data_IF_374457763670
#
_entry.id   IF_374457763670
#
_cell.length_a   1.000
_cell.length_b   1.000
_cell.length_c   1.000
_cell.angle_alpha   90.00
_cell.angle_beta   90.00
_cell.angle_gamma   90.00
#
_symmetry.space_group_name_H-M   'P 1'
#
loop_
_entity.id
_entity.type
_entity.pdbx_description
1 polymer ?
#
# COMPACT_ATOMS: atom_id res chain seq x y z
N UNK A 1 -20.40 2.10 -12.32
CA UNK A 1 -19.64 3.54 -12.01
C UNK A 1 -18.29 2.69 -12.15
N UNK A 2 -17.51 3.41 -13.07
CA UNK A 2 -16.15 2.66 -13.18
C UNK A 2 -15.20 2.98 -12.08
N UNK A 3 -14.74 2.80 -11.12
CA UNK A 3 -13.95 3.14 -10.13
C UNK A 3 -12.39 2.55 -10.61
N UNK A 4 -11.36 3.19 -10.14
CA UNK A 4 -9.87 3.49 -10.33
C UNK A 4 -9.10 3.60 -9.13
N UNK A 5 -10.05 3.09 -8.23
CA UNK A 5 -8.87 2.43 -7.11
C UNK A 5 -8.18 1.56 -6.69
N UNK A 6 -7.26 1.14 -6.03
CA UNK A 6 -6.16 -0.16 -6.37
C UNK A 6 -7.08 -1.48 -5.76
N UNK A 7 -8.51 -1.18 -5.11
CA UNK A 7 -9.06 -2.31 -4.48
C UNK A 7 -9.67 -2.73 -6.06
N UNK A 8 -10.54 -2.26 -6.49
CA UNK A 8 -11.59 -1.66 -7.50
C UNK A 8 -10.46 -3.02 -9.18
N UNK A 9 -9.04 -2.07 -9.03
CA UNK A 9 -8.42 -2.86 -10.04
C UNK A 9 -8.18 -4.57 -9.63
N UNK A 10 -7.62 -4.83 -8.24
CA UNK A 10 -7.33 -6.26 -7.97
C UNK A 10 -8.55 -7.08 -8.21
N UNK A 11 -10.38 -6.75 -7.65
CA UNK A 11 -11.08 -6.98 -8.20
C UNK A 11 -11.12 -7.57 -9.29
N UNK A 12 -11.44 -6.45 -9.96
CA UNK A 12 -10.94 -6.71 -11.89
C UNK A 12 -10.61 -7.69 -12.30
N UNK A 13 -8.70 -7.82 -11.82
CA UNK A 13 -8.28 -8.94 -11.81
C UNK A 13 -8.20 -10.24 -11.23
N UNK A 14 -8.72 -10.64 -10.60
CA UNK A 14 -9.08 -11.97 -9.39
C UNK A 14 -10.43 -12.25 -10.44
N UNK A 15 -11.32 -11.85 -11.32
CA UNK A 15 -12.74 -11.75 -12.15
C UNK A 15 -11.71 -12.35 -13.73
N UNK A 16 -10.68 -11.65 -13.75
CA UNK A 16 -9.90 -11.54 -15.27
C UNK A 16 -9.09 -13.11 -15.43
N UNK A 17 -8.77 -13.46 -13.91
CA UNK A 17 -8.08 -14.84 -13.27
C UNK A 17 -8.78 -15.62 -13.59
N UNK A 18 -9.97 -15.53 -13.02
CA UNK A 18 -11.60 -16.72 -12.81
C UNK A 18 -11.75 -17.05 -14.36
N UNK A 19 -11.91 -16.19 -15.30
CA UNK A 19 -12.46 -16.21 -16.60
C UNK A 19 -11.93 -17.65 -17.49
N UNK A 20 -10.61 -18.20 -16.90
CA UNK A 20 -10.08 -19.44 -17.50
C UNK A 20 -9.05 -18.95 -19.29
N UNK A 21 -9.86 -17.75 -19.94
CA UNK A 21 -9.18 -17.48 -21.35
C UNK A 21 -7.77 -16.86 -21.26
N UNK A 22 -7.22 -16.77 -22.38
CA UNK A 22 -5.60 -16.82 -22.67
C UNK A 22 -5.91 -14.95 -22.65
N UNK A 23 -6.89 -14.29 -23.44
CA UNK A 23 -6.64 -12.71 -23.08
C UNK A 23 -7.02 -12.37 -21.96
N UNK A 24 -8.11 -12.48 -21.00
CA UNK A 24 -8.23 -12.70 -19.58
C UNK A 24 -7.11 -12.17 -18.94
N UNK A 25 -5.92 -13.09 -19.16
CA UNK A 25 -4.50 -12.94 -18.54
C UNK A 25 -3.85 -11.75 -18.89
N UNK A 26 -3.83 -11.44 -20.00
CA UNK A 26 -3.15 -10.25 -20.14
C UNK A 26 -3.76 -8.80 -19.98
N UNK A 27 -5.63 -8.50 -19.80
CA UNK A 27 -6.14 -7.82 -19.06
C UNK A 27 -5.88 -7.58 -17.67
N UNK A 28 -5.91 -8.96 -16.72
CA UNK A 28 -5.39 -9.75 -15.32
C UNK A 28 -4.50 -8.80 -15.28
N UNK A 29 -2.88 -8.97 -15.99
CA UNK A 29 -1.63 -8.58 -15.91
C UNK A 29 -1.98 -6.53 -16.20
N UNK A 30 -2.73 -5.89 -16.81
CA UNK A 30 -2.68 -4.96 -17.23
C UNK A 30 -3.02 -4.18 -15.38
N UNK A 31 -4.22 -5.08 -15.13
CA UNK A 31 -5.23 -4.75 -14.21
C UNK A 31 -4.53 -4.45 -12.78
N UNK A 32 -3.87 -5.42 -12.55
CA UNK A 32 -2.57 -5.53 -11.84
C UNK A 32 -1.31 -5.18 -11.58
N UNK A 33 -1.28 -4.34 -12.69
CA UNK A 33 0.08 -3.15 -12.92
C UNK A 33 -0.70 -1.98 -12.53
N UNK A 34 -1.68 -1.79 -12.79
CA UNK A 34 -2.95 -0.66 -12.62
C UNK A 34 -2.82 -0.10 -11.09
N UNK A 35 -3.57 -1.03 -10.42
CA UNK A 35 -3.62 -1.54 -8.89
C UNK A 35 -2.41 -0.92 -8.28
N UNK A 36 -1.36 -1.94 -8.46
CA UNK A 36 0.07 -1.08 -8.16
C UNK A 36 0.46 -0.19 -8.01
N UNK A 37 0.66 0.12 -9.40
CA UNK A 37 0.63 2.15 -9.53
C UNK A 37 -0.13 2.99 -8.77
N UNK A 38 -1.46 2.56 -9.36
CA UNK A 38 -2.31 3.54 -8.63
C UNK A 38 -1.94 3.53 -6.38
N UNK A 39 -1.69 2.09 -6.40
CA UNK A 39 -1.35 2.47 -4.89
C UNK A 39 0.44 2.91 -4.16
N UNK A 40 0.93 3.03 -5.22
CA UNK A 40 2.45 4.01 -4.97
C UNK A 40 1.88 5.25 -5.30
N UNK A 41 1.60 5.59 -6.33
CA UNK A 41 0.74 7.00 -6.15
C UNK A 41 -0.16 7.15 -4.93
N UNK A 42 -1.15 6.72 -4.22
CA UNK A 42 -1.51 6.93 -3.07
C UNK A 42 -0.29 7.18 -1.74
N UNK A 43 0.42 6.23 -1.78
CA UNK A 43 1.51 6.60 -0.85
C UNK A 43 2.54 7.74 -0.93
N UNK A 44 2.74 8.01 -2.75
CA UNK A 44 3.83 9.38 -2.82
C UNK A 44 2.94 10.59 -2.84
N UNK A 45 0.94 10.61 -2.68
CA UNK A 45 0.27 11.86 -2.48
C UNK A 45 0.07 11.78 -0.87
N UNK A 46 0.57 10.60 -0.12
CA UNK A 46 0.50 10.80 1.42
C UNK A 46 1.59 11.07 1.65
N UNK A 47 3.20 11.16 1.28
CA UNK A 47 4.07 11.65 1.75
C UNK A 47 4.51 12.81 1.58
N UNK A 48 4.04 13.71 0.32
CA UNK A 48 3.95 15.04 0.06
C UNK A 48 3.45 15.72 0.98
N UNK A 49 1.81 15.25 1.19
CA UNK A 49 0.79 15.99 2.03
C UNK A 49 1.38 15.83 3.34
N UNK A 50 2.16 14.60 4.12
CA UNK A 50 2.59 14.22 5.02
C UNK A 50 4.30 15.66 4.93
N UNK A 51 4.69 15.57 4.29
CA UNK A 51 5.72 16.78 4.03
C UNK A 51 5.27 17.93 4.17
N UNK A 52 4.56 18.36 4.00
CA UNK A 52 3.79 19.76 3.84
C UNK A 52 3.15 20.08 5.54
N UNK A 53 2.77 18.60 6.05
CA UNK A 53 2.26 18.94 8.05
C UNK A 53 3.48 19.28 8.76
N UNK A 54 5.20 18.92 8.32
CA UNK A 54 5.83 19.12 9.46
C UNK A 54 6.47 20.55 9.50
N UNK A 55 7.26 21.02 10.53
CA UNK A 55 7.22 22.47 11.31
C UNK A 55 8.68 22.78 9.95
N UNK A 56 8.36 23.92 10.09
CA UNK A 56 9.56 24.43 8.60
C UNK A 56 10.98 24.58 9.85
N UNK A 57 11.06 24.18 10.38
CA UNK A 57 12.57 24.08 11.36
C UNK A 57 13.46 22.54 11.62
N UNK A 58 12.58 21.90 10.81
CA UNK A 58 13.42 20.28 10.89
C UNK A 58 14.22 20.70 9.14
N UNK A 59 15.61 21.11 9.04
CA UNK A 59 16.47 21.09 8.00
C UNK A 59 15.80 20.06 6.66
N UNK A 60 15.15 21.24 5.53
CA UNK A 60 14.84 20.34 4.61
C UNK A 60 15.28 19.77 3.81
N UNK A 61 16.76 19.77 3.77
CA UNK A 61 17.48 18.55 3.04
C UNK A 61 17.82 17.66 3.27
N UNK A 62 17.75 17.48 4.86
CA UNK A 62 17.72 16.37 5.55
C UNK A 62 16.16 15.39 5.25
N UNK A 63 14.98 15.95 5.68
CA UNK A 63 13.72 15.75 5.21
C UNK A 63 14.00 15.01 4.43
N UNK A 64 14.20 15.02 3.29
CA UNK A 64 13.67 14.41 1.85
C UNK A 64 14.50 13.35 1.84
N UNK A 65 15.74 13.02 2.11
CA UNK A 65 16.47 11.81 2.26
C UNK A 65 15.51 10.65 3.57
N UNK A 66 15.05 11.10 4.72
CA UNK A 66 14.94 10.45 6.14
C UNK A 66 13.63 9.77 5.81
N UNK A 67 12.51 11.00 5.10
CA UNK A 67 11.62 10.46 4.49
C UNK A 67 11.33 9.34 3.09
N UNK A 68 11.96 9.27 2.29
CA UNK A 68 12.69 8.67 1.38
C UNK A 68 12.82 7.21 2.03
N UNK A 69 14.01 6.94 2.77
CA UNK A 69 14.99 6.19 3.93
C UNK A 69 13.16 5.15 4.72
N UNK A 70 12.67 5.99 4.76
CA UNK A 70 11.42 5.10 6.17
C UNK A 70 10.51 4.90 5.13
N UNK A 71 9.77 5.23 4.15
CA UNK A 71 8.91 4.95 2.91
C UNK A 71 9.97 3.51 2.21
N UNK A 72 10.76 3.59 1.88
CA UNK A 72 11.64 2.21 1.41
C UNK A 72 11.94 1.41 2.39
N UNK A 73 11.49 0.81 3.29
CA UNK A 73 11.19 0.40 4.64
C UNK A 73 10.76 -0.62 4.31
N UNK A 74 11.00 -2.11 3.88
CA UNK A 74 10.07 -3.05 3.78
C UNK A 74 9.35 -3.88 4.90
N UNK A 75 9.71 -3.19 6.00
CA UNK A 75 8.63 -3.57 7.38
C UNK A 75 7.28 -2.90 7.18
N UNK A 76 6.08 -3.95 7.73
CA UNK A 76 4.74 -4.18 7.84
C UNK A 76 4.63 -3.16 9.30
N UNK A 77 4.04 -1.95 9.68
CA UNK A 77 3.85 -1.04 10.93
C UNK A 77 2.34 -0.88 11.26
N UNK A 78 2.60 -2.12 12.50
CA UNK A 78 0.96 -1.19 12.74
C UNK A 78 0.88 -0.30 14.41
N UNK A 79 0.01 0.42 14.20
CA UNK A 79 -0.07 1.38 15.18
C UNK A 79 -1.36 1.10 15.38
N UNK A 80 -1.45 0.45 16.97
CA UNK A 80 -2.20 0.31 18.21
C UNK A 80 -2.31 1.96 18.50
N UNK A 81 -3.69 2.39 18.55
CA UNK A 81 -4.52 4.04 18.95
C UNK A 81 -5.63 3.69 19.98
N UNK A 82 -4.93 3.56 21.38
CA UNK A 82 -5.48 3.46 22.54
C UNK A 82 -6.07 4.77 23.38
N UNK A 83 -7.68 4.37 23.04
CA UNK A 83 -8.38 5.54 24.09
C UNK A 83 -8.56 5.45 25.43
N UNK A 84 -8.93 6.87 26.15
CA UNK A 84 -9.00 6.22 27.39
C UNK A 84 -10.38 6.22 28.18
N UNK A 85 -11.30 5.96 26.89
CA UNK A 85 -12.43 4.89 26.73
C UNK A 85 -12.60 3.57 26.68
N UNK A 86 -10.96 3.29 26.83
CA UNK A 86 -10.63 1.27 26.25
C UNK A 86 -11.16 1.47 25.11
N UNK A 87 -11.68 1.92 24.30
CA UNK A 87 -11.82 1.88 22.39
C UNK A 87 -10.29 1.67 22.02
N UNK A 88 -10.11 0.88 21.15
CA UNK A 88 -8.72 0.80 20.32
C UNK A 88 -8.60 0.20 19.20
N UNK A 89 -7.76 0.85 18.45
CA UNK A 89 -8.17 1.09 16.85
C UNK A 89 -6.38 0.74 16.10
N UNK A 90 -6.27 -0.60 15.10
CA UNK A 90 -5.22 -0.57 14.65
C UNK A 90 -5.09 0.05 13.15
N UNK A 91 -4.23 0.55 13.03
CA UNK A 91 -3.89 0.54 11.38
C UNK A 91 -2.70 0.29 11.11
N UNK A 92 -2.48 -0.18 10.29
CA UNK A 92 -1.29 -0.66 9.20
C UNK A 92 -0.85 -0.25 8.06
N UNK A 93 0.08 0.01 8.01
CA UNK A 93 0.44 0.50 6.71
C UNK A 93 1.38 -1.10 5.95
N UNK A 94 1.51 -1.59 4.87
CA UNK A 94 1.72 -2.43 3.91
C UNK A 94 2.49 -2.34 2.64
N UNK A 95 3.71 -1.77 3.32
CA UNK A 95 4.82 -1.07 2.27
C UNK A 95 4.30 -2.01 0.75
N UNK A 96 4.72 -1.24 -0.36
CA UNK A 96 4.88 -1.83 -1.71
C UNK A 96 6.05 -2.85 -1.85
N UNK A 97 6.08 -4.22 -1.55
CA UNK A 97 7.10 -4.59 -1.53
C UNK A 97 8.15 -4.22 -3.00
N UNK A 98 9.36 -4.83 -2.79
CA UNK A 98 10.28 -4.50 -3.98
C UNK A 98 10.02 -6.13 -4.86
N UNK A 99 9.10 -7.29 -4.50
CA UNK A 99 8.61 -8.60 -5.29
C UNK A 99 7.62 -8.02 -5.74
N UNK A 100 6.65 -7.47 -5.56
CA UNK A 100 5.54 -6.43 -5.69
C UNK A 100 5.49 -5.50 -7.29
N UNK A 101 6.56 -4.90 -6.47
CA UNK A 101 7.15 -3.92 -7.88
C UNK A 101 7.74 -4.71 -8.81
N UNK A 102 8.33 -5.55 -8.55
CA UNK A 102 9.69 -6.26 -10.06
C UNK A 102 8.45 -7.10 -10.80
N UNK A 103 7.12 -7.59 -10.07
CA UNK A 103 6.13 -8.56 -10.64
C UNK A 103 5.64 -7.54 -11.32
N UNK A 104 4.95 -6.03 -10.97
CA UNK A 104 4.49 -5.22 -11.71
C UNK A 104 5.22 -4.58 -13.12
N UNK A 105 5.99 -4.62 -12.94
CA UNK A 105 7.18 -4.25 -14.47
C UNK A 105 7.27 -5.40 -14.63
N UNK A 106 7.52 -6.95 -14.71
CA UNK A 106 7.53 -7.60 -15.27
C UNK A 106 6.45 -8.21 -16.20
N UNK A 107 5.30 -7.95 -15.59
CA UNK A 107 3.77 -8.19 -16.52
C UNK A 107 3.84 -6.68 -17.53
N UNK A 108 4.38 -5.66 -17.68
CA UNK A 108 4.10 -4.72 -18.11
C UNK A 108 4.66 -5.30 -19.77
N UNK A 109 6.03 -6.27 -19.56
CA UNK A 109 6.66 -7.10 -20.82
C UNK A 109 5.32 -7.97 -21.36
N UNK A 110 4.80 -8.18 -20.47
CA UNK A 110 3.23 -9.08 -21.18
C UNK A 110 2.52 -8.34 -21.93
N UNK A 111 2.40 -7.28 -21.71
CA UNK A 111 1.64 -6.46 -22.59
C UNK A 111 2.15 -6.27 -24.24
N UNK A 112 3.41 -5.99 -24.18
CA UNK A 112 4.26 -6.41 -25.68
C UNK A 112 3.65 -7.06 -26.38
N UNK A 113 3.50 -7.04 -27.71
CA UNK A 113 3.14 -8.30 -28.77
C UNK A 113 3.60 -9.34 -28.86
N UNK A 114 3.69 -10.12 -28.36
CA UNK A 114 4.70 -11.38 -28.54
C UNK A 114 5.52 -11.72 -29.61
N UNK A 115 6.58 -12.27 -30.02
CA UNK A 115 7.48 -12.38 -31.19
C UNK A 115 6.75 -13.45 -31.83
N UNK A 116 6.38 -14.41 -30.61
CA UNK A 116 6.40 -15.96 -31.18
C UNK A 116 5.11 -16.49 -30.60
N UNK A 117 4.07 -17.34 -30.87
CA UNK A 117 3.36 -18.12 -29.91
C UNK A 117 3.35 -18.66 -28.73
N UNK A 118 2.91 -18.76 -27.65
CA UNK A 118 3.51 -18.56 -26.43
C UNK A 118 2.81 -19.90 -25.89
N UNK A 119 3.58 -21.27 -25.80
CA UNK A 119 3.06 -22.58 -24.99
C UNK A 119 2.67 -22.50 -23.85
N UNK A 120 1.69 -23.92 -23.93
CA UNK A 120 0.56 -24.01 -22.88
C UNK A 120 1.72 -23.75 -21.48
N UNK A 121 3.21 -24.13 -21.20
CA UNK A 121 4.14 -24.15 -20.05
C UNK A 121 4.12 -22.80 -19.53
N UNK A 122 4.42 -21.89 -20.47
CA UNK A 122 4.59 -20.68 -20.50
C UNK A 122 3.33 -19.96 -19.81
N UNK A 123 2.20 -20.33 -20.34
CA UNK A 123 0.94 -19.81 -20.58
C UNK A 123 0.09 -19.90 -18.34
N UNK A 124 0.70 -21.65 -18.33
CA UNK A 124 0.70 -21.63 -17.03
C UNK A 124 1.65 -20.89 -16.02
N UNK A 125 3.25 -20.72 -16.49
CA UNK A 125 3.51 -20.01 -15.34
C UNK A 125 3.29 -18.76 -15.64
N UNK A 126 2.84 -18.02 -16.65
CA UNK A 126 1.77 -16.22 -16.59
C UNK A 126 0.96 -16.49 -15.54
N UNK A 127 0.19 -17.34 -15.58
CA UNK A 127 -1.05 -17.65 -14.43
C UNK A 127 -0.32 -17.67 -13.63
N UNK A 128 0.65 -18.75 -12.71
CA UNK A 128 0.79 -18.81 -11.64
C UNK A 128 1.21 -17.63 -11.25
N UNK A 129 2.15 -16.80 -11.75
CA UNK A 129 2.67 -15.39 -11.75
C UNK A 129 2.02 -14.50 -11.17
N UNK A 130 0.84 -14.44 -12.13
CA UNK A 130 -0.24 -13.23 -11.95
C UNK A 130 -0.98 -13.80 -10.09
N UNK A 131 -1.46 -14.73 -10.30
CA UNK A 131 -1.98 -15.28 -8.57
C UNK A 131 -1.34 -15.25 -7.81
N UNK A 132 -0.32 -14.91 -7.64
CA UNK A 132 0.89 -14.73 -6.90
C UNK A 132 1.17 -13.31 -6.43
N UNK A 133 0.81 -12.23 -7.77
CA UNK A 133 0.99 -11.05 -7.55
C UNK A 133 -0.20 -10.53 -6.89
N UNK A 134 -1.30 -11.06 -7.12
CA UNK A 134 -2.70 -10.91 -7.04
C UNK A 134 -2.62 -10.70 -5.45
N UNK A 135 -2.11 -12.19 -5.03
CA UNK A 135 -1.89 -12.21 -3.02
C UNK A 135 -1.23 -11.52 -2.79
N UNK A 136 -0.07 -11.12 -3.04
CA UNK A 136 1.10 -10.10 -2.34
C UNK A 136 0.02 -8.51 -2.47
N UNK A 137 -0.55 -8.50 -3.47
CA UNK A 137 -1.25 -7.05 -3.69
C UNK A 137 -2.45 -6.95 -3.10
N UNK A 138 -3.29 -7.96 -2.82
CA UNK A 138 -4.24 -8.32 -1.78
C UNK A 138 -3.77 -7.92 -0.11
N UNK A 139 -2.69 -8.21 0.44
CA UNK A 139 -1.90 -8.09 1.75
C UNK A 139 -1.41 -6.94 1.49
N UNK A 140 -0.74 -5.57 0.66
CA UNK A 140 -0.10 -4.49 0.44
C UNK A 140 -1.85 -4.04 0.66
N UNK A 141 -2.89 -4.07 -0.27
CA UNK A 141 -4.07 -3.11 0.07
C UNK A 141 -4.94 -3.62 1.36
N UNK A 142 -4.52 -4.60 2.29
CA UNK A 142 -4.59 -4.75 3.55
C UNK A 142 -4.99 -3.71 4.19
N UNK A 143 -3.58 -2.62 4.31
CA UNK A 143 -2.99 -1.63 4.92
C UNK A 143 -3.70 -0.11 4.56
N UNK A 144 -4.82 -0.05 5.93
CA UNK A 144 -4.93 1.31 6.19
C UNK A 144 -4.70 2.56 5.85
N UNK A 145 -3.33 2.38 6.36
CA UNK A 145 -2.08 3.54 7.06
C UNK A 145 -1.43 3.90 5.53
N UNK A 146 -1.95 4.72 5.32
CA UNK A 146 -0.88 5.08 4.18
C UNK A 146 0.28 6.31 3.92
N UNK A 147 1.02 6.39 5.26
CA UNK A 147 2.21 6.73 5.58
C UNK A 147 2.64 5.91 6.96
N UNK A 148 4.19 5.45 6.47
CA UNK A 148 4.65 4.99 7.92
C UNK A 148 5.08 5.70 8.68
N UNK A 149 5.09 5.37 10.19
CA UNK A 149 5.13 6.34 10.81
C UNK A 149 6.39 6.62 11.36
N UNK A 150 6.54 8.02 11.68
CA UNK A 150 7.92 8.40 11.82
C UNK A 150 7.59 8.80 13.20
N UNK A 151 8.94 8.28 13.54
CA UNK A 151 9.45 8.75 14.89
C UNK A 151 10.25 9.83 15.29
N UNK A 152 10.47 10.86 16.57
CA UNK A 152 10.87 11.49 16.77
C UNK A 152 12.43 10.97 17.25
N UNK A 153 14.03 11.15 16.29
CA UNK A 153 15.00 10.56 16.60
C UNK A 153 15.57 10.62 18.33
N UNK A 154 14.88 11.92 18.84
CA UNK A 154 15.17 11.95 20.10
C UNK A 154 14.73 11.51 21.58
N UNK A 155 13.67 11.43 20.85
CA UNK A 155 12.47 11.10 22.27
C UNK A 155 12.04 9.75 22.00
N UNK A 156 11.67 9.12 20.44
CA UNK A 156 11.41 7.93 20.48
C UNK A 156 9.84 8.14 19.77
N UNK A 157 9.12 9.07 20.38
CA UNK A 157 7.76 9.50 19.75
C UNK A 157 7.55 9.50 18.69
N UNK A 158 6.27 9.09 18.32
CA UNK A 158 5.52 9.42 16.84
C UNK A 158 5.23 10.88 16.69
N UNK A 159 5.82 11.35 15.54
CA UNK A 159 5.88 12.52 14.74
C UNK A 159 4.57 12.31 14.36
N UNK A 160 3.28 13.12 14.91
CA UNK A 160 1.81 12.56 14.64
C UNK A 160 1.45 13.62 13.31
N UNK A 161 1.20 12.95 12.57
CA UNK A 161 0.56 13.65 11.06
C UNK A 161 0.13 12.11 10.61
N UNK A 162 -0.99 11.08 11.01
CA UNK A 162 -1.50 10.16 10.23
C UNK A 162 -2.76 10.28 9.24
N UNK A 163 -1.97 9.95 7.67
CA UNK A 163 -2.67 9.99 6.64
C UNK A 163 -3.10 7.99 6.45
N UNK A 164 -4.75 8.34 6.70
CA UNK A 164 -5.51 6.88 7.06
C UNK A 164 -6.29 7.21 5.51
N UNK A 165 -6.66 5.48 4.88
CA UNK A 165 -7.71 5.66 4.34
C UNK A 165 -9.43 5.29 5.59
N UNK A 166 -10.16 5.88 5.37
CA UNK A 166 -11.28 6.00 6.05
C UNK A 166 -12.36 5.25 5.73
N UNK A 167 -12.83 4.25 5.78
CA UNK A 167 -14.43 3.77 5.38
C UNK A 167 -15.09 4.06 6.51
N UNK A 168 -16.47 4.54 5.58
CA UNK A 168 -17.56 5.22 6.48
C UNK A 168 -17.81 4.86 7.70
N UNK A 169 -17.41 3.38 8.43
CA UNK A 169 -17.64 2.78 9.52
C UNK A 169 -16.90 3.19 10.13
N UNK A 170 -15.36 4.55 10.21
CA UNK A 170 -14.28 4.25 11.09
C UNK A 170 -14.59 6.14 11.12
N UNK A 171 -15.60 6.79 10.75
CA UNK A 171 -15.22 7.96 10.61
C UNK A 171 -16.06 8.85 12.23
N UNK A 172 -16.68 8.05 13.70
CA UNK A 172 -17.21 8.19 14.48
C UNK A 172 -15.07 8.26 15.22
N UNK A 173 -13.80 7.71 14.75
CA UNK A 173 -12.76 7.79 15.27
C UNK A 173 -12.01 8.80 14.42
N UNK A 174 -12.15 9.14 13.39
CA UNK A 174 -11.68 10.53 12.76
C UNK A 174 -12.00 11.63 13.94
N UNK A 175 -13.20 11.95 14.05
CA UNK A 175 -13.93 12.62 15.37
C UNK A 175 -13.26 12.56 16.22
N UNK A 176 -13.45 11.94 17.23
CA UNK A 176 -12.59 11.49 18.54
C UNK A 176 -11.36 12.34 18.05
N UNK A 177 -10.16 11.67 17.12
CA UNK A 177 -8.91 12.14 17.07
C UNK A 177 -9.32 13.46 16.58
N UNK A 178 -10.16 14.38 15.92
CA UNK A 178 -10.30 15.91 15.85
C UNK A 178 -10.37 16.45 16.87
N UNK A 179 -10.47 15.96 18.31
CA UNK A 179 -10.95 16.76 19.25
C UNK A 179 -10.02 17.24 20.58
N UNK A 180 -8.71 16.14 20.04
CA UNK A 180 -7.49 16.23 20.54
C UNK A 180 -7.30 15.72 22.07
N UNK A 181 -8.15 14.01 22.20
CA UNK A 181 -8.08 13.55 23.09
C UNK A 181 -6.55 12.84 23.57
N UNK A 182 -6.50 12.61 24.25
CA UNK A 182 -4.91 12.26 24.68
C UNK A 182 -5.18 10.33 24.13
N UNK A 183 -4.13 10.00 23.39
CA UNK A 183 -4.09 9.19 23.00
C UNK A 183 -2.97 8.44 22.68
N UNK A 184 -2.42 7.13 23.59
CA UNK A 184 -1.78 6.43 23.81
C UNK A 184 -1.15 5.19 22.58
N UNK A 185 -0.28 5.87 21.84
CA UNK A 185 0.13 5.08 20.64
C UNK A 185 1.24 4.41 20.55
N UNK A 186 0.88 2.70 20.32
CA UNK A 186 2.16 1.78 20.27
C UNK A 186 2.11 1.53 18.52
N UNK A 187 3.67 1.09 18.28
CA UNK A 187 4.21 1.20 17.17
C UNK A 187 4.73 -0.48 16.91
N UNK A 188 4.21 -1.34 16.19
CA UNK A 188 4.63 -2.39 15.90
C UNK A 188 5.86 -3.08 14.77
N UNK A 189 6.37 -3.75 14.37
CA UNK A 189 6.94 -3.87 13.28
C UNK A 189 7.03 -5.24 12.97
N UNK A 190 6.58 -5.79 11.69
CA UNK A 190 6.30 -7.07 10.94
C UNK A 190 7.10 -7.06 9.98
N UNK A 191 7.87 -8.21 9.83
CA UNK A 191 7.97 -8.74 8.22
C UNK A 191 6.98 -8.86 7.18
N UNK A 192 7.32 -8.40 6.10
CA UNK A 192 6.15 -8.99 4.49
C UNK A 192 6.22 -10.53 4.72
N UNK A 193 5.20 -11.22 4.68
CA UNK A 193 4.97 -12.66 4.50
C UNK A 193 5.55 -12.90 2.73
N UNK A 194 5.98 -14.04 2.98
CA UNK A 194 6.79 -13.67 1.05
C UNK A 194 6.09 -15.04 0.33
#
# INVERSE_FOLDING_TARGET
MYYTDPESYLTRAEEQLASGDIASLFYAAFELRCAVECRQHEYLEAQESYRKSLPRSWKIGQQGKELQRIYERPEIQALNCKFKDGSNFIYTYVPVSEALRGDAERFGNLLHAPSQERGQSELEKIRSGLDLTAARLKECLSGNLLSPVLLDPKTGQPLIGLIVKISKQERGIYDKMSIGEELVVEVRYDELTH
#
